data_IF_085266836718
#
_entry.id   IF_085266836718
#
_cell.length_a   1.000
_cell.length_b   1.000
_cell.length_c   1.000
_cell.angle_alpha   90.00
_cell.angle_beta   90.00
_cell.angle_gamma   90.00
#
_symmetry.space_group_name_H-M   'P 1'
#
loop_
_entity.id
_entity.type
_entity.pdbx_description
1 polymer ?
#
# COMPACT_ATOMS: atom_id res chain seq x y z
N UNK A 1 -31.49 106.79 -58.79
CA UNK A 1 -31.32 106.19 -57.35
C UNK A 1 -31.93 104.54 -57.23
N UNK A 2 -32.24 104.07 -58.42
CA UNK A 2 -34.03 102.89 -58.54
C UNK A 2 -32.80 101.76 -58.41
N UNK A 3 -31.11 102.07 -58.89
CA UNK A 3 -30.24 100.86 -59.25
C UNK A 3 -28.93 100.07 -58.16
N UNK A 4 -29.42 101.28 -56.98
CA UNK A 4 -28.97 100.57 -55.64
C UNK A 4 -29.75 99.91 -54.87
N UNK A 5 -30.86 100.11 -54.96
CA UNK A 5 -32.10 99.18 -53.94
C UNK A 5 -32.00 97.28 -54.61
N UNK A 6 -32.17 97.56 -55.66
CA UNK A 6 -32.15 96.27 -56.61
C UNK A 6 -30.36 95.38 -56.43
N UNK A 7 -29.42 96.07 -56.59
CA UNK A 7 -28.46 95.57 -55.70
C UNK A 7 -28.54 94.75 -54.41
N UNK A 8 -29.15 95.86 -53.42
CA UNK A 8 -29.49 95.68 -51.86
C UNK A 8 -29.94 93.87 -52.31
N UNK A 9 -31.36 94.05 -52.84
CA UNK A 9 -32.26 92.63 -52.53
C UNK A 9 -31.72 91.75 -52.66
N UNK A 10 -30.95 91.77 -53.68
CA UNK A 10 -29.90 90.41 -54.25
C UNK A 10 -29.07 89.87 -53.06
N UNK A 11 -28.46 91.10 -52.57
CA UNK A 11 -27.25 90.59 -51.59
C UNK A 11 -28.25 90.21 -50.49
N UNK A 12 -29.46 90.52 -49.94
CA UNK A 12 -30.29 90.06 -48.86
C UNK A 12 -30.51 88.62 -49.57
N UNK A 13 -31.26 88.67 -50.42
CA UNK A 13 -31.45 87.37 -50.82
C UNK A 13 -30.73 85.85 -50.77
N UNK A 14 -28.89 86.28 -51.54
CA UNK A 14 -28.07 85.06 -51.07
C UNK A 14 -27.53 85.35 -49.73
N UNK A 15 -27.17 86.02 -48.68
CA UNK A 15 -27.29 86.17 -47.17
C UNK A 15 -28.04 85.25 -46.85
N UNK A 16 -29.25 85.54 -47.10
CA UNK A 16 -30.31 84.06 -46.63
C UNK A 16 -30.34 82.94 -46.68
N UNK A 17 -29.88 82.49 -47.85
CA UNK A 17 -29.58 80.96 -48.76
C UNK A 17 -28.39 81.02 -47.78
N UNK A 18 -27.46 81.19 -48.10
CA UNK A 18 -26.03 81.08 -47.33
C UNK A 18 -26.13 81.06 -45.49
N UNK A 19 -27.11 81.83 -45.04
CA UNK A 19 -27.88 81.25 -43.73
C UNK A 19 -28.24 80.25 -43.56
N UNK A 20 -29.52 79.73 -44.31
CA UNK A 20 -30.16 78.68 -44.42
C UNK A 20 -29.04 76.95 -44.87
N UNK A 21 -28.54 77.27 -45.50
CA UNK A 21 -27.31 76.43 -46.16
C UNK A 21 -26.18 76.00 -44.32
N UNK A 22 -25.85 77.08 -43.42
CA UNK A 22 -24.93 77.09 -42.77
C UNK A 22 -25.70 76.13 -41.75
N UNK A 23 -27.11 76.73 -41.27
CA UNK A 23 -28.16 75.89 -40.47
C UNK A 23 -28.50 74.34 -40.81
N UNK A 24 -28.55 74.05 -41.68
CA UNK A 24 -28.53 72.91 -42.54
C UNK A 24 -27.23 72.36 -42.34
N UNK A 25 -25.85 72.04 -42.16
CA UNK A 25 -24.79 71.73 -42.31
C UNK A 25 -24.03 71.75 -40.78
N UNK A 26 -24.96 72.78 -39.85
CA UNK A 26 -24.84 72.75 -38.78
C UNK A 26 -25.86 71.58 -37.41
N UNK A 27 -26.65 71.70 -38.33
CA UNK A 27 -27.67 70.43 -38.04
C UNK A 27 -27.30 68.95 -38.15
N UNK A 28 -26.82 68.80 -39.46
CA UNK A 28 -26.19 67.63 -40.06
C UNK A 28 -24.76 67.24 -39.05
N UNK A 29 -24.33 68.02 -38.68
CA UNK A 29 -23.00 68.12 -37.88
C UNK A 29 -23.31 67.68 -36.62
N UNK A 30 -24.52 68.34 -36.07
CA UNK A 30 -25.40 68.17 -34.50
C UNK A 30 -25.28 66.33 -34.75
N UNK A 31 -26.12 65.95 -35.66
CA UNK A 31 -26.82 64.50 -35.86
C UNK A 31 -25.59 63.89 -36.21
N UNK A 32 -24.14 64.04 -36.85
CA UNK A 32 -23.05 62.95 -37.13
C UNK A 32 -22.69 63.09 -35.38
N UNK A 33 -22.46 63.51 -35.00
CA UNK A 33 -22.00 63.93 -33.48
C UNK A 33 -23.02 62.78 -32.39
N UNK A 34 -24.11 62.80 -32.64
CA UNK A 34 -25.06 62.04 -32.31
C UNK A 34 -24.85 60.70 -31.92
N UNK A 35 -24.53 60.48 -33.46
CA UNK A 35 -24.75 59.05 -34.32
C UNK A 35 -23.17 58.90 -33.83
N UNK A 36 -21.79 59.54 -33.66
CA UNK A 36 -20.42 59.10 -32.99
C UNK A 36 -20.86 58.72 -31.91
N UNK A 37 -21.43 59.32 -30.84
CA UNK A 37 -21.63 59.33 -29.27
C UNK A 37 -22.27 57.35 -29.24
N UNK A 38 -23.16 57.64 -30.12
CA UNK A 38 -24.06 56.21 -29.78
C UNK A 38 -23.44 55.18 -30.64
N UNK A 39 -22.48 55.27 -31.63
CA UNK A 39 -21.32 54.32 -31.83
C UNK A 39 -20.50 53.73 -31.56
N UNK A 40 -19.84 54.33 -30.30
CA UNK A 40 -19.24 54.73 -29.68
C UNK A 40 -19.14 54.16 -27.80
N UNK A 41 -20.26 54.19 -28.22
CA UNK A 41 -21.17 53.39 -26.50
C UNK A 41 -21.59 52.15 -27.17
N UNK A 42 -21.82 51.91 -28.10
CA UNK A 42 -22.25 49.86 -29.04
C UNK A 42 -20.95 50.12 -28.98
N UNK A 43 -19.99 49.70 -29.16
CA UNK A 43 -18.47 49.97 -29.59
C UNK A 43 -17.89 49.37 -27.94
N UNK A 44 -18.26 49.88 -27.25
CA UNK A 44 -17.95 49.91 -25.13
C UNK A 44 -18.42 48.99 -25.23
N UNK A 45 -20.03 48.76 -25.29
CA UNK A 45 -20.67 47.66 -25.14
C UNK A 45 -20.45 46.33 -25.65
N UNK A 46 -20.37 46.01 -27.15
CA UNK A 46 -19.60 45.45 -27.49
C UNK A 46 -18.20 44.88 -26.94
N UNK A 47 -17.33 45.53 -26.68
CA UNK A 47 -15.87 45.49 -26.23
C UNK A 47 -16.10 44.28 -25.10
N UNK A 48 -17.02 45.04 -24.18
CA UNK A 48 -17.11 44.33 -22.73
C UNK A 48 -17.61 43.30 -22.78
N UNK A 49 -18.37 42.89 -23.82
CA UNK A 49 -19.16 41.73 -23.25
C UNK A 49 -18.11 40.53 -24.67
N UNK A 50 -17.77 40.48 -25.72
CA UNK A 50 -16.25 39.87 -25.87
C UNK A 50 -14.98 39.51 -24.92
N UNK A 51 -14.92 40.92 -24.18
CA UNK A 51 -14.09 40.85 -22.80
C UNK A 51 -14.38 39.65 -21.84
N UNK A 52 -15.81 40.04 -21.37
CA UNK A 52 -16.97 38.53 -20.71
C UNK A 52 -16.32 37.06 -21.31
N UNK A 53 -16.56 37.24 -22.75
CA UNK A 53 -16.88 35.90 -23.31
C UNK A 53 -15.65 35.20 -23.60
N UNK A 54 -14.47 36.04 -23.57
CA UNK A 54 -12.77 35.26 -23.70
C UNK A 54 -12.48 34.73 -21.97
N UNK A 55 -12.52 35.86 -21.11
CA UNK A 55 -12.67 35.37 -19.91
C UNK A 55 -13.29 34.05 -19.61
N UNK A 56 -14.98 33.81 -19.71
CA UNK A 56 -15.20 33.04 -19.79
C UNK A 56 -14.60 31.81 -20.07
N UNK A 57 -14.40 31.69 -21.18
CA UNK A 57 -13.50 30.37 -22.46
C UNK A 57 -12.27 30.44 -21.83
N UNK A 58 -11.61 31.43 -21.11
CA UNK A 58 -10.47 30.73 -20.66
C UNK A 58 -10.42 30.28 -18.97
N UNK A 59 -11.00 30.68 -18.52
CA UNK A 59 -12.05 29.66 -17.15
C UNK A 59 -12.22 27.92 -17.41
N UNK A 60 -13.20 28.05 -18.66
CA UNK A 60 -13.35 26.67 -18.79
C UNK A 60 -12.04 26.00 -19.37
N UNK A 61 -11.60 26.66 -20.25
CA UNK A 61 -10.35 25.87 -20.96
C UNK A 61 -8.85 25.36 -19.58
N UNK A 62 -9.29 25.84 -18.64
CA UNK A 62 -8.41 26.13 -17.55
C UNK A 62 -8.57 24.66 -16.41
N UNK A 63 -9.99 24.84 -16.48
CA UNK A 63 -10.58 23.85 -15.85
C UNK A 63 -10.74 22.72 -16.42
N UNK A 64 -10.78 22.51 -17.98
CA UNK A 64 -10.64 21.24 -18.37
C UNK A 64 -9.20 20.62 -18.87
N UNK A 65 -8.18 21.90 -18.69
CA UNK A 65 -6.71 21.28 -18.16
C UNK A 65 -6.48 20.38 -16.83
N UNK A 66 -7.07 21.08 -15.78
CA UNK A 66 -6.99 20.52 -14.56
C UNK A 66 -7.71 19.49 -13.99
N UNK A 67 -9.06 18.67 -15.04
CA UNK A 67 -9.51 18.06 -15.21
C UNK A 67 -9.06 16.47 -15.96
N UNK A 68 -8.34 17.43 -17.03
CA UNK A 68 -7.54 16.18 -17.60
C UNK A 68 -5.98 15.49 -16.40
N UNK A 69 -5.48 16.14 -15.90
CA UNK A 69 -4.56 16.08 -15.43
C UNK A 69 -4.95 15.29 -13.63
N UNK A 70 -6.31 15.80 -13.24
CA UNK A 70 -6.56 14.93 -12.33
C UNK A 70 -6.29 13.83 -12.35
N UNK A 71 -7.70 13.04 -13.65
CA UNK A 71 -7.50 12.05 -14.26
C UNK A 71 -6.59 11.07 -14.93
N UNK A 72 -5.51 12.17 -15.04
CA UNK A 72 -3.88 11.29 -15.51
C UNK A 72 -3.37 10.74 -13.61
N UNK A 73 -3.29 11.59 -12.53
CA UNK A 73 -2.94 11.44 -11.22
C UNK A 73 -3.71 9.89 -11.01
N UNK A 74 -4.85 10.06 -11.29
CA UNK A 74 -5.88 9.15 -10.77
C UNK A 74 -5.49 7.80 -11.19
N UNK A 75 -5.16 7.44 -12.51
CA UNK A 75 -4.90 6.55 -13.06
C UNK A 75 -3.37 6.28 -12.31
N UNK A 76 -2.55 7.24 -12.73
CA UNK A 76 -1.02 6.81 -12.30
C UNK A 76 -1.57 6.35 -10.08
N UNK A 77 -2.30 6.72 -9.71
CA UNK A 77 -2.44 6.16 -8.14
C UNK A 77 -3.25 4.55 -8.01
N UNK A 78 -4.23 4.52 -9.03
CA UNK A 78 -4.49 3.14 -9.57
C UNK A 78 -3.67 2.24 -10.23
N UNK A 79 -3.16 2.07 -10.60
CA UNK A 79 -1.55 1.14 -11.36
C UNK A 79 -0.82 1.31 -9.84
N UNK A 80 -0.16 2.16 -9.04
CA UNK A 80 0.30 1.95 -8.10
C UNK A 80 -0.31 1.41 -7.03
N UNK A 81 -1.33 1.81 -6.62
CA UNK A 81 -2.37 0.50 -5.77
C UNK A 81 -2.73 -0.76 -6.22
N UNK A 82 -2.89 -0.86 -7.66
CA UNK A 82 -2.73 -2.63 -7.98
C UNK A 82 -0.94 -3.29 -7.65
N UNK A 83 -0.03 -2.31 -8.39
CA UNK A 83 1.13 -2.65 -7.92
C UNK A 83 1.51 -2.98 -6.51
N UNK A 84 1.28 -2.14 -5.58
CA UNK A 84 1.17 -2.30 -4.19
C UNK A 84 0.42 -3.11 -3.77
N UNK A 85 -0.93 -3.91 -4.21
CA UNK A 85 -1.56 -4.90 -3.83
C UNK A 85 -0.87 -6.44 -4.03
N UNK A 86 -0.39 -6.05 -5.18
CA UNK A 86 0.32 -7.52 -5.98
C UNK A 86 1.52 -7.89 -5.27
N UNK A 87 2.33 -6.79 -4.81
CA UNK A 87 3.47 -6.81 -3.97
C UNK A 87 2.47 -7.26 -2.59
N UNK A 88 2.03 -6.95 -1.31
CA UNK A 88 1.21 -7.57 -0.58
C UNK A 88 0.62 -9.06 -0.80
N UNK A 89 0.20 -9.33 -1.89
CA UNK A 89 -0.28 -10.69 -2.11
C UNK A 89 0.97 -11.61 -2.11
N UNK A 90 1.72 -11.18 -3.04
CA UNK A 90 3.58 -11.96 -3.06
C UNK A 90 4.02 -11.96 -1.74
N UNK A 91 4.18 -10.93 -0.68
CA UNK A 91 4.66 -11.36 0.46
C UNK A 91 3.77 -11.77 1.06
N UNK A 92 2.41 -12.11 0.80
CA UNK A 92 1.45 -12.63 1.62
C UNK A 92 1.75 -14.34 1.76
N UNK A 93 2.16 -15.01 0.32
CA UNK A 93 2.35 -16.69 0.36
C UNK A 93 3.12 -16.79 0.26
N UNK A 94 4.83 -15.46 0.00
CA UNK A 94 5.69 -15.73 1.24
C UNK A 94 5.83 -16.29 2.29
N UNK A 95 5.24 -15.52 3.00
CA UNK A 95 5.16 -15.65 4.25
C UNK A 95 4.53 -16.74 4.97
N UNK A 96 3.21 -17.27 4.11
CA UNK A 96 2.57 -18.22 4.23
C UNK A 96 3.36 -19.59 4.35
N UNK A 97 4.40 -19.47 3.04
CA UNK A 97 5.33 -20.70 2.49
C UNK A 97 6.17 -20.63 3.65
N UNK A 98 6.39 -19.46 4.20
CA UNK A 98 7.71 -19.45 5.12
C UNK A 98 6.77 -20.03 6.36
N UNK A 99 5.29 -19.50 7.02
CA UNK A 99 4.98 -20.43 8.24
C UNK A 99 4.46 -21.37 8.24
N UNK A 100 4.34 -22.36 7.65
CA UNK A 100 3.92 -24.00 7.38
C UNK A 100 4.55 -24.50 7.54
N UNK A 101 5.69 -24.93 8.27
CA UNK A 101 6.86 -26.04 8.62
C UNK A 101 6.96 -25.43 10.30
N UNK A 102 6.43 -26.25 10.82
CA UNK A 102 6.42 -26.84 12.20
C UNK A 102 7.27 -28.09 12.82
N UNK A 103 8.49 -27.82 14.11
CA UNK A 103 9.29 -28.49 14.37
C UNK A 103 8.84 -28.93 15.73
N UNK A 104 8.51 -29.99 16.11
CA UNK A 104 8.39 -31.03 17.50
C UNK A 104 9.10 -31.49 17.91
N UNK A 105 10.14 -31.61 19.13
CA UNK A 105 10.64 -32.37 20.15
C UNK A 105 10.08 -33.30 20.74
N UNK A 106 10.62 -34.63 20.82
CA UNK A 106 9.79 -35.21 22.03
C UNK A 106 10.72 -36.38 22.55
N UNK A 107 10.25 -36.44 24.10
CA UNK A 107 11.39 -37.41 24.54
C UNK A 107 10.50 -38.35 25.47
N UNK A 108 10.86 -39.49 24.67
CA UNK A 108 10.79 -40.82 25.82
C UNK A 108 11.36 -41.61 26.75
N UNK A 109 11.10 -42.32 27.60
CA UNK A 109 11.64 -43.14 28.38
C UNK A 109 11.43 -44.51 28.22
N UNK A 110 11.75 -45.80 27.18
CA UNK A 110 11.76 -46.86 26.92
C UNK A 110 11.41 -47.91 28.14
N UNK A 111 10.30 -48.26 28.73
CA UNK A 111 10.33 -49.20 30.12
C UNK A 111 10.60 -50.51 29.63
N UNK A 112 10.71 -51.15 28.33
CA UNK A 112 10.89 -52.50 27.87
C UNK A 112 11.59 -53.62 28.38
N UNK A 113 12.99 -52.83 28.45
CA UNK A 113 13.71 -53.70 29.12
C UNK A 113 14.84 -53.17 30.02
N UNK A 114 15.00 -53.42 31.18
CA UNK A 114 15.86 -53.32 32.20
C UNK A 114 15.40 -52.44 33.97
N UNK A 115 16.32 -52.39 34.91
CA UNK A 115 16.21 -51.51 35.98
C UNK A 115 15.83 -50.27 35.85
N UNK A 116 14.70 -49.49 35.83
CA UNK A 116 14.38 -48.70 34.86
C UNK A 116 15.10 -47.32 35.06
N UNK A 117 15.05 -46.75 33.62
CA UNK A 117 16.05 -45.55 34.16
C UNK A 117 15.42 -44.36 34.56
N UNK A 118 16.26 -43.40 35.05
CA UNK A 118 15.96 -42.18 35.71
C UNK A 118 17.00 -41.23 35.23
N UNK A 119 15.74 -40.47 34.28
CA UNK A 119 16.38 -39.05 33.86
C UNK A 119 16.68 -37.73 34.61
N UNK A 120 17.49 -37.04 34.95
CA UNK A 120 18.13 -36.00 35.55
C UNK A 120 17.43 -34.83 34.67
N UNK A 121 18.52 -33.62 34.37
CA UNK A 121 18.21 -32.82 33.58
C UNK A 121 18.34 -33.14 32.21
N UNK A 122 17.10 -31.89 31.55
CA UNK A 122 17.86 -32.30 29.87
C UNK A 122 17.57 -30.77 29.58
N UNK A 123 18.27 -30.57 28.40
CA UNK A 123 18.77 -29.27 27.61
C UNK A 123 18.75 -29.51 26.62
N UNK A 124 17.78 -28.77 25.47
CA UNK A 124 17.25 -28.77 24.46
C UNK A 124 18.00 -27.53 23.54
N UNK A 125 18.89 -27.55 22.48
CA UNK A 125 19.12 -26.59 21.77
C UNK A 125 18.45 -27.03 19.93
N UNK A 126 18.44 -26.11 19.55
CA UNK A 126 18.00 -26.04 18.15
C UNK A 126 18.89 -24.93 17.33
N UNK A 127 19.76 -25.52 16.32
CA UNK A 127 20.54 -24.69 15.62
C UNK A 127 21.43 -23.42 16.55
N UNK A 128 22.25 -24.50 17.46
CA UNK A 128 23.37 -24.30 18.47
C UNK A 128 22.76 -22.85 19.22
N UNK A 129 21.21 -22.73 19.30
CA UNK A 129 20.51 -21.96 20.17
C UNK A 129 19.64 -22.96 21.34
N UNK A 130 20.05 -22.60 22.81
CA UNK A 130 19.14 -23.25 23.88
C UNK A 130 17.80 -22.53 24.16
N UNK A 131 16.97 -24.03 23.56
CA UNK A 131 15.26 -23.76 23.49
C UNK A 131 14.94 -23.70 24.65
N UNK A 132 15.06 -25.00 25.56
CA UNK A 132 14.32 -25.58 26.54
C UNK A 132 15.32 -25.91 27.55
N UNK A 133 14.96 -26.44 29.06
CA UNK A 133 15.60 -27.00 29.54
C UNK A 133 14.49 -27.57 30.58
N UNK A 134 14.83 -29.01 31.59
CA UNK A 134 13.85 -29.44 32.01
C UNK A 134 14.55 -30.06 33.50
N UNK A 135 14.27 -30.37 34.37
CA UNK A 135 14.42 -31.18 35.22
C UNK A 135 13.45 -32.60 35.67
N UNK A 136 14.09 -33.71 35.57
CA UNK A 136 12.70 -34.59 35.81
C UNK A 136 12.52 -35.17 37.06
N UNK A 137 11.31 -35.35 37.40
CA UNK A 137 11.37 -35.38 39.08
C UNK A 137 11.00 -37.15 39.53
N UNK A 138 10.86 -37.55 40.04
CA UNK A 138 10.53 -38.87 40.22
C UNK A 138 9.08 -39.54 39.51
N UNK A 139 7.96 -38.12 39.73
CA UNK A 139 6.65 -38.35 39.30
C UNK A 139 6.98 -38.70 37.43
N UNK A 140 7.62 -37.46 37.07
CA UNK A 140 8.11 -37.51 36.02
C UNK A 140 8.33 -38.50 34.95
N UNK A 141 9.61 -39.57 35.86
CA UNK A 141 10.66 -40.84 35.21
C UNK A 141 8.95 -42.19 35.67
N UNK A 142 8.24 -41.82 36.28
CA UNK A 142 7.23 -42.70 36.37
C UNK A 142 6.50 -42.79 35.66
N UNK A 143 5.66 -41.66 35.23
CA UNK A 143 5.22 -41.19 34.26
C UNK A 143 6.09 -42.03 32.49
N UNK A 144 6.64 -41.27 32.64
CA UNK A 144 7.85 -41.51 31.62
C UNK A 144 8.04 -42.96 30.63
N UNK A 145 7.96 -44.02 32.08
CA UNK A 145 7.96 -45.23 32.31
C UNK A 145 6.96 -46.03 31.62
N UNK A 146 5.59 -45.43 32.29
CA UNK A 146 4.22 -45.97 32.17
C UNK A 146 3.98 -45.49 30.48
N UNK A 147 5.22 -45.24 30.04
CA UNK A 147 4.81 -44.84 28.32
C UNK A 147 4.20 -43.23 27.53
N UNK A 148 4.10 -42.20 28.67
CA UNK A 148 4.13 -40.53 28.62
C UNK A 148 4.75 -40.60 27.41
N UNK A 149 4.71 -39.45 26.70
CA UNK A 149 5.62 -38.96 25.92
C UNK A 149 5.75 -37.29 26.21
N UNK A 150 7.21 -36.83 26.33
CA UNK A 150 7.59 -35.58 26.57
C UNK A 150 7.43 -34.48 25.50
N UNK A 151 6.63 -33.30 25.41
CA UNK A 151 6.94 -32.68 24.23
C UNK A 151 7.96 -31.63 25.06
N UNK A 152 9.01 -30.98 24.12
CA UNK A 152 10.03 -30.83 25.09
C UNK A 152 10.06 -29.26 23.82
N UNK A 153 9.95 -29.41 22.97
CA UNK A 153 9.96 -28.16 22.02
C UNK A 153 8.80 -28.26 20.99
N UNK A 154 8.10 -27.45 20.70
CA UNK A 154 6.72 -26.91 19.71
C UNK A 154 7.28 -25.67 18.86
N UNK A 155 7.54 -25.58 18.07
CA UNK A 155 7.70 -24.03 17.58
C UNK A 155 7.58 -23.87 15.60
N UNK A 156 7.20 -22.89 14.89
CA UNK A 156 7.06 -22.83 13.81
C UNK A 156 8.80 -22.38 13.41
N UNK A 157 9.44 -23.08 12.09
CA UNK A 157 10.61 -22.99 11.79
C UNK A 157 10.40 -22.98 10.12
N UNK A 158 11.73 -22.27 9.39
CA UNK A 158 12.37 -22.15 8.22
C UNK A 158 12.21 -23.64 7.64
N UNK A 159 11.45 -23.43 6.02
CA UNK A 159 11.67 -25.19 5.58
C UNK A 159 13.08 -24.97 5.26
N UNK A 160 13.99 -25.84 6.46
CA UNK A 160 15.58 -25.82 6.27
C UNK A 160 16.04 -26.73 7.12
N UNK A 161 16.96 -27.19 6.89
CA UNK A 161 17.56 -28.17 7.59
C UNK A 161 18.44 -27.53 8.80
N UNK A 162 17.68 -28.53 10.19
CA UNK A 162 17.83 -27.69 11.45
C UNK A 162 18.83 -29.12 12.16
N UNK A 163 19.55 -28.38 12.82
CA UNK A 163 20.42 -29.76 14.04
C UNK A 163 19.53 -28.96 14.90
N UNK A 164 18.97 -30.23 16.18
CA UNK A 164 18.43 -30.69 17.03
C UNK A 164 19.50 -31.57 18.19
N UNK A 165 19.77 -30.54 19.57
CA UNK A 165 20.80 -31.76 20.37
C UNK A 165 20.31 -31.56 21.46
N UNK A 166 20.00 -32.54 22.21
CA UNK A 166 19.79 -32.86 23.21
C UNK A 166 20.90 -33.25 24.55
N UNK A 167 21.50 -32.47 25.35
CA UNK A 167 21.84 -33.15 26.31
C UNK A 167 20.93 -33.45 27.84
N UNK A 168 21.36 -34.46 28.02
CA UNK A 168 20.14 -35.23 29.22
C UNK A 168 21.29 -36.34 29.61
N UNK A 169 21.20 -36.07 31.08
CA UNK A 169 21.94 -36.72 32.44
C UNK A 169 20.85 -38.16 32.22
N UNK A 170 21.41 -39.62 31.87
CA UNK A 170 20.38 -40.48 32.21
C UNK A 170 21.18 -41.39 33.46
N UNK A 171 20.71 -41.99 34.68
CA UNK A 171 21.09 -42.59 35.44
C UNK A 171 22.31 -42.13 36.01
N UNK A 172 21.84 -40.43 36.42
CA UNK A 172 23.19 -39.72 36.72
C UNK A 172 24.56 -39.75 35.52
N UNK A 173 24.37 -40.24 34.54
CA UNK A 173 25.53 -39.79 33.65
C UNK A 173 24.95 -39.22 32.02
N UNK A 174 26.15 -38.07 31.79
CA UNK A 174 25.13 -36.85 31.15
C UNK A 174 25.51 -37.61 30.06
N UNK A 175 24.35 -37.43 28.71
CA UNK A 175 24.29 -37.77 27.11
C UNK A 175 24.22 -36.62 26.48
N UNK A 176 24.64 -36.76 25.18
CA UNK A 176 24.63 -35.87 24.35
C UNK A 176 23.97 -36.06 22.68
N UNK A 177 23.44 -36.43 22.21
CA UNK A 177 22.58 -36.79 21.30
C UNK A 177 21.85 -35.17 20.22
N UNK A 178 22.49 -35.21 18.78
CA UNK A 178 22.53 -34.52 17.79
C UNK A 178 21.60 -35.49 16.53
N UNK A 179 21.13 -34.78 16.34
CA UNK A 179 19.88 -34.74 15.33
C UNK A 179 19.91 -33.95 14.35
N UNK A 180 20.15 -33.66 12.50
CA UNK A 180 19.98 -32.97 11.72
C UNK A 180 18.51 -33.58 11.00
N UNK A 181 17.88 -32.53 10.87
CA UNK A 181 16.32 -32.92 10.26
C UNK A 181 15.59 -31.51 9.28
N UNK A 182 15.14 -32.09 8.05
CA UNK A 182 14.84 -31.41 7.40
C UNK A 182 13.62 -31.00 7.62
N UNK A 183 13.23 -29.71 7.72
CA UNK A 183 11.71 -29.59 8.20
C UNK A 183 11.20 -29.20 6.12
N UNK A 184 10.10 -30.05 6.19
CA UNK A 184 9.83 -29.74 4.98
C UNK A 184 8.62 -28.44 5.07
N UNK A 185 8.18 -27.25 4.41
CA UNK A 185 7.08 -26.80 4.08
C UNK A 185 5.73 -27.45 4.18
N UNK A 186 4.85 -26.65 5.31
CA UNK A 186 3.26 -27.10 5.16
C UNK A 186 3.41 -28.40 6.13
N UNK A 187 4.20 -28.96 6.52
CA UNK A 187 4.25 -30.35 7.35
C UNK A 187 5.04 -30.32 9.02
N UNK A 188 4.71 -31.03 9.90
CA UNK A 188 4.98 -30.97 10.82
C UNK A 188 6.22 -32.31 11.26
N UNK A 189 7.41 -31.72 11.41
CA UNK A 189 8.78 -32.35 11.47
C UNK A 189 8.44 -32.86 12.98
N UNK A 190 8.72 -34.30 13.14
CA UNK A 190 8.86 -34.78 14.47
C UNK A 190 10.26 -35.43 14.66
N UNK A 191 10.77 -35.34 15.94
CA UNK A 191 12.01 -35.43 16.17
C UNK A 191 12.09 -36.18 17.63
N UNK A 192 12.37 -37.58 17.97
CA UNK A 192 11.84 -38.56 19.04
C UNK A 192 13.19 -38.53 19.65
N UNK A 193 13.51 -38.01 20.79
CA UNK A 193 14.38 -39.03 21.48
C UNK A 193 13.84 -39.84 22.19
N UNK A 194 14.31 -41.16 21.79
CA UNK A 194 13.87 -43.11 22.84
C UNK A 194 15.15 -42.99 23.77
N UNK A 195 14.94 -42.87 25.15
CA UNK A 195 16.25 -43.78 26.29
C UNK A 195 15.58 -44.44 26.03
N UNK A 196 16.59 -45.92 25.68
CA UNK A 196 16.73 -47.82 25.49
C UNK A 196 17.92 -48.04 26.09
N UNK A 197 17.96 -48.95 27.56
CA UNK A 197 18.98 -49.35 27.84
C UNK A 197 19.87 -48.25 28.17
N UNK A 198 19.99 -46.99 28.94
CA UNK A 198 20.52 -46.64 29.33
C UNK A 198 21.46 -45.27 27.93
N UNK A 199 20.65 -45.33 26.89
CA UNK A 199 20.96 -44.77 25.45
C UNK A 199 20.21 -43.82 24.99
N UNK A 200 20.57 -43.16 24.49
CA UNK A 200 19.53 -41.93 23.66
C UNK A 200 19.64 -42.30 21.93
N UNK A 201 18.35 -42.67 21.73
CA UNK A 201 18.21 -42.73 20.12
C UNK A 201 17.42 -42.22 19.36
N UNK A 202 17.92 -41.22 18.40
CA UNK A 202 16.63 -40.37 18.08
C UNK A 202 15.70 -40.32 16.70
N UNK A 203 14.67 -40.44 16.52
CA UNK A 203 13.99 -40.81 15.46
C UNK A 203 13.73 -40.00 14.48
N UNK A 204 13.47 -39.78 13.70
CA UNK A 204 12.52 -38.39 13.18
C UNK A 204 11.25 -39.11 12.14
N UNK A 205 10.12 -38.42 11.87
CA UNK A 205 9.30 -38.34 10.73
C UNK A 205 8.30 -37.37 10.61
N UNK A 206 8.04 -37.37 9.48
CA UNK A 206 6.90 -36.07 8.95
C UNK A 206 5.77 -36.12 9.18
N UNK A 207 4.65 -35.33 9.57
CA UNK A 207 3.42 -36.10 9.05
C UNK A 207 2.78 -34.34 8.26
N UNK A 208 1.23 -34.66 7.41
CA UNK A 208 0.94 -33.74 6.58
C UNK A 208 -0.24 -33.06 7.26
N UNK A 209 -0.21 -32.18 7.82
CA UNK A 209 -1.04 -31.45 8.49
C UNK A 209 -0.51 -30.50 9.86
N UNK A 210 -1.48 -29.87 9.99
CA UNK A 210 -0.59 -28.45 11.24
C UNK A 210 -0.95 -28.56 12.47
N UNK A 211 -1.85 -30.02 12.72
CA UNK A 211 -2.61 -30.72 14.45
C UNK A 211 -1.66 -31.95 14.19
N UNK A 212 -1.09 -32.39 15.50
CA UNK A 212 -0.89 -33.41 15.66
C UNK A 212 -2.15 -34.17 16.37
N UNK A 213 -2.07 -35.60 16.06
CA UNK A 213 -3.43 -36.08 16.04
C UNK A 213 -5.00 -35.57 15.00
#
# INVERSE_FOLDING_TARGET
MAAQDVQQEAYKQKREELVKELQQTQSALSDLRAQRVQLQARIENVIAQMMQQRAQALLMSNESNALQQLDAMLTSSQDNLLAQRDRFTTIADAVRRRSGSMLVVLLRADSSTGPGQILGNATLQVDNAQVDSRSYTVTANSALRQGAVDQVYRADVLPTSHTVTLQITVNGQPMTQTMNVTAAGETVTYVQFAVRNGQVVPSTWTSRGTTPF
#
